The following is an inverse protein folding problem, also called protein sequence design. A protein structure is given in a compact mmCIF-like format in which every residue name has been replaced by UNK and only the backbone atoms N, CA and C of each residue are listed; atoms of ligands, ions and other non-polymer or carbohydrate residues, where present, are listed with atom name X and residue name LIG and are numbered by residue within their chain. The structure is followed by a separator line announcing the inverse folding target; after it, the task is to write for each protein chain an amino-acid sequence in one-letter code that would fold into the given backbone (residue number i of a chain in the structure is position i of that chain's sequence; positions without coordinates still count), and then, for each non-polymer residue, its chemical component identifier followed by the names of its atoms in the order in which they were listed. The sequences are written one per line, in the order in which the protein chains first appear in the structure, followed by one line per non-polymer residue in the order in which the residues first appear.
data_IF_916223360687
#
_entry.id   IF_916223360687
#
_cell.length_a   1.000
_cell.length_b   1.000
_cell.length_c   1.000
_cell.angle_alpha   90.00
_cell.angle_beta   90.00
_cell.angle_gamma   90.00
#
_symmetry.space_group_name_H-M   'P 1'
#
loop_
_entity.id
_entity.type
_entity.pdbx_description
1 polymer ?
#
# COMPACT_ATOMS: atom_id res chain seq x y z
N UNK A 1 -6.32 22.45 -8.72
CA UNK A 1 -6.47 22.20 -7.46
C UNK A 1 -5.62 22.81 -6.11
N UNK A 2 -5.93 23.07 -5.29
CA UNK A 2 -5.21 23.48 -4.11
C UNK A 2 -4.89 22.69 -2.84
N UNK A 3 -4.10 21.45 -2.83
CA UNK A 3 -4.23 20.67 -1.74
C UNK A 3 -3.20 21.72 -0.29
N UNK A 4 -4.41 21.27 0.72
CA UNK A 4 -3.16 21.70 1.98
C UNK A 4 -3.52 20.72 3.27
N UNK A 5 -2.01 19.99 3.49
CA UNK A 5 -1.87 19.40 4.36
C UNK A 5 -1.87 19.93 5.54
N UNK A 6 -2.17 19.28 6.69
CA UNK A 6 -2.05 19.90 8.15
C UNK A 6 -1.16 18.23 8.83
N UNK A 7 0.42 18.97 8.84
CA UNK A 7 1.09 17.81 9.26
C UNK A 7 1.78 18.06 10.58
N UNK A 8 1.79 17.36 11.20
CA UNK A 8 2.91 17.33 12.44
C UNK A 8 4.21 17.91 12.51
N UNK A 9 5.12 17.99 13.34
CA UNK A 9 6.48 18.33 12.97
C UNK A 9 7.35 17.37 12.69
N UNK A 10 6.99 15.94 12.94
CA UNK A 10 7.60 14.60 12.55
C UNK A 10 7.28 14.71 10.97
N UNK A 11 5.48 14.40 10.88
CA UNK A 11 5.07 14.33 9.38
C UNK A 11 5.95 14.83 8.42
N UNK A 12 6.12 16.32 9.15
CA UNK A 12 6.78 17.38 8.03
C UNK A 12 8.47 17.08 7.67
N UNK A 13 9.28 16.68 9.02
CA UNK A 13 10.36 16.07 8.55
C UNK A 13 10.33 14.58 8.04
N UNK A 14 9.48 13.63 8.40
CA UNK A 14 9.15 12.41 7.30
C UNK A 14 9.09 13.13 5.81
N UNK A 15 7.94 13.95 5.54
CA UNK A 15 7.62 14.04 4.37
C UNK A 15 9.51 14.75 3.35
N UNK A 16 10.05 15.88 3.99
CA UNK A 16 11.53 16.42 3.90
C UNK A 16 12.01 15.20 2.96
N UNK A 17 12.89 14.25 4.38
CA UNK A 17 13.36 13.19 3.94
C UNK A 17 13.08 12.31 2.69
N UNK A 18 11.85 12.14 2.86
CA UNK A 18 11.25 11.07 1.57
C UNK A 18 11.43 12.34 0.49
N UNK A 19 10.97 13.45 0.09
CA UNK A 19 11.32 14.15 -0.91
C UNK A 19 12.96 14.48 -1.57
N UNK A 20 13.52 14.48 -0.55
CA UNK A 20 14.96 14.71 -0.70
C UNK A 20 15.81 13.60 -1.35
N UNK A 21 15.35 12.29 -0.49
CA UNK A 21 15.84 10.80 -0.83
C UNK A 21 15.54 10.90 -2.77
N UNK A 22 14.39 11.01 -2.99
CA UNK A 22 13.69 10.87 -4.25
C UNK A 22 13.84 11.90 -4.97
N UNK A 23 14.59 13.26 -4.76
CA UNK A 23 14.66 14.17 -5.97
C UNK A 23 13.63 14.94 -6.21
N UNK A 24 12.23 15.07 -5.32
CA UNK A 24 11.14 15.68 -6.17
C UNK A 24 10.69 16.64 -4.75
N UNK A 25 9.45 17.29 -5.49
CA UNK A 25 9.04 18.24 -4.07
C UNK A 25 8.24 17.96 -3.72
N UNK A 26 7.98 18.08 -2.22
CA UNK A 26 7.28 17.62 -0.70
C UNK A 26 5.94 17.41 -1.31
N UNK A 27 5.24 17.99 -2.96
CA UNK A 27 3.91 17.91 -3.61
C UNK A 27 3.78 16.53 -4.06
N UNK A 28 4.81 16.33 -5.13
CA UNK A 28 5.03 15.07 -5.88
C UNK A 28 5.36 13.99 -4.46
N UNK A 29 6.38 13.83 -3.63
CA UNK A 29 6.38 12.93 -2.59
C UNK A 29 5.57 12.58 -2.09
N UNK A 30 4.33 13.30 -1.66
CA UNK A 30 2.43 12.93 -1.49
C UNK A 30 1.81 12.32 -1.94
N UNK A 31 1.91 12.84 -3.29
CA UNK A 31 0.87 12.13 -4.42
C UNK A 31 1.92 10.81 -4.25
N UNK A 32 2.93 10.77 -4.55
CA UNK A 32 3.67 9.35 -5.06
C UNK A 32 2.93 8.58 -4.16
N UNK A 33 3.68 8.60 -2.36
CA UNK A 33 2.91 8.00 -1.45
C UNK A 33 1.19 7.85 -1.95
N UNK A 34 0.24 8.30 -1.95
CA UNK A 34 -0.93 8.31 -1.92
C UNK A 34 -0.98 6.47 -2.83
N UNK A 35 0.04 7.02 -3.91
CA UNK A 35 -0.45 6.19 -5.29
C UNK A 35 0.26 4.71 -4.52
N UNK A 36 1.16 4.66 -3.99
CA UNK A 36 1.68 3.64 -3.66
C UNK A 36 0.90 2.94 -2.31
N UNK A 37 -0.15 3.46 -1.70
CA UNK A 37 0.25 3.23 -0.74
C UNK A 37 -1.27 2.55 -1.03
N UNK A 38 -2.19 3.24 -2.51
CA UNK A 38 -3.32 2.70 -3.08
C UNK A 38 -2.85 1.51 -3.65
N UNK A 39 -1.94 1.48 -4.45
CA UNK A 39 -1.27 0.41 -5.11
C UNK A 39 -0.96 -0.87 -4.08
N UNK A 40 -0.46 -0.87 -3.02
CA UNK A 40 -0.19 -1.54 -1.74
C UNK A 40 -1.14 -2.61 -1.50
N UNK A 41 -2.64 -1.74 -1.35
CA UNK A 41 -3.87 -1.91 -0.31
C UNK A 41 -4.43 -2.92 -1.62
N UNK A 42 -4.37 -2.23 -2.91
CA UNK A 42 -5.26 -2.98 -4.12
C UNK A 42 -4.32 -4.09 -4.15
N UNK A 43 -3.47 -4.20 -4.38
CA UNK A 43 -2.67 -5.41 -4.38
C UNK A 43 -2.98 -6.88 -3.33
N UNK A 44 -2.61 -6.19 -2.31
CA UNK A 44 -3.08 -7.19 -0.85
C UNK A 44 -4.64 -7.92 -0.60
N UNK A 45 -5.98 -6.79 -1.22
CA UNK A 45 -7.14 -7.26 -1.55
C UNK A 45 -7.38 -8.26 -2.56
N UNK A 46 -6.36 -8.27 -4.00
CA UNK A 46 -6.27 -9.00 -4.87
C UNK A 46 -5.59 -9.88 -4.58
N UNK A 47 -4.19 -10.25 -3.66
CA UNK A 47 -4.15 -11.57 -3.34
C UNK A 47 -4.83 -12.27 -2.10
N UNK A 48 -5.35 -11.51 -1.67
CA UNK A 48 -6.74 -11.90 -0.69
C UNK A 48 -7.58 -12.99 -1.25
N UNK A 49 -8.34 -12.16 -1.94
CA UNK A 49 -9.76 -12.44 -2.98
C UNK A 49 -9.17 -13.72 -4.25
N UNK A 50 -7.60 -13.87 -4.59
CA UNK A 50 -7.51 -15.15 -5.50
C UNK A 50 -7.05 -16.24 -4.21
N UNK A 51 -6.47 -15.96 -3.12
CA UNK A 51 -6.27 -16.95 -2.26
C UNK A 51 -7.48 -17.55 -1.33
N UNK A 52 -8.48 -16.83 -1.35
CA UNK A 52 -10.20 -16.85 -1.29
C UNK A 52 -10.24 -17.98 -2.00
N UNK A 53 -10.35 -17.65 -3.18
CA UNK A 53 -10.96 -18.80 -4.34
C UNK A 53 -10.09 -19.81 -4.76
N UNK A 54 -8.91 -19.64 -4.55
CA UNK A 54 -7.93 -20.88 -4.84
C UNK A 54 -8.23 -21.76 -3.32
N UNK A 55 -8.31 -21.50 -2.16
CA UNK A 55 -8.87 -21.87 -0.93
C UNK A 55 -9.95 -22.98 -0.91
N UNK A 56 -11.21 -21.73 -1.84
CA UNK A 56 -12.07 -22.48 -2.14
C UNK A 56 -12.74 -23.99 -3.03
N UNK A 57 -11.60 -23.53 -3.83
CA UNK A 57 -11.06 -24.66 -5.23
C UNK A 57 -10.53 -25.96 -4.53
N UNK A 58 -9.98 -25.64 -3.77
CA UNK A 58 -8.79 -26.70 -3.61
C UNK A 58 -9.31 -27.04 -2.08
N UNK A 59 -10.03 -26.98 -1.63
CA UNK A 59 -10.43 -27.39 0.10
C UNK A 59 -10.60 -28.65 0.29
N UNK A 60 -10.69 -29.68 -0.74
CA UNK A 60 -10.93 -31.07 -0.03
C UNK A 60 -9.09 -31.60 -0.39
N UNK A 61 -8.56 -30.80 -1.03
CA UNK A 61 -7.40 -31.00 -1.56
C UNK A 61 -6.12 -30.99 -0.32
N UNK A 62 -6.73 -29.73 0.23
CA UNK A 62 -5.96 -28.70 1.51
C UNK A 62 -6.31 -30.02 2.40
N UNK A 63 -7.55 -30.15 2.71
CA UNK A 63 -8.02 -31.31 3.79
C UNK A 63 -7.32 -32.17 4.31
N UNK A 64 -7.33 -32.93 2.87
CA UNK A 64 -6.38 -34.01 2.87
C UNK A 64 -4.99 -34.00 2.85
N UNK A 65 -4.43 -33.00 2.76
CA UNK A 65 -3.06 -32.75 3.20
C UNK A 65 -2.77 -32.51 4.49
N UNK A 66 -3.70 -31.58 4.79
CA UNK A 66 -3.25 -31.44 6.52
C UNK A 66 -3.72 -32.48 7.59
N UNK A 67 -3.81 -33.32 7.15
CA UNK A 67 -3.87 -34.73 8.05
C UNK A 67 -2.54 -35.76 8.01
#
# INVERSE_FOLDING_TARGET
MAMTLRLTPDDEQALTMLAEADGVSKQEATVRAIHEAADRRLRRDKVAALSATARTRYADLLDRLGQ
#
